data_IF_021563838554
#
_entry.id   IF_021563838554
#
_cell.length_a   1.000
_cell.length_b   1.000
_cell.length_c   1.000
_cell.angle_alpha   90.00
_cell.angle_beta   90.00
_cell.angle_gamma   90.00
#
_symmetry.space_group_name_H-M   'P 1'
#
loop_
_entity.id
_entity.type
_entity.pdbx_description
1 polymer ?
#
# COMPACT_ATOMS: atom_id res chain seq x y z
N UNK A 1 5.72 1.86 -2.51
CA UNK A 1 6.40 0.76 -2.10
C UNK A 1 6.26 -1.08 -2.44
N UNK A 2 7.04 -1.87 -2.75
CA UNK A 2 6.63 -2.89 -3.86
C UNK A 2 6.95 -3.51 -2.39
N UNK A 3 6.01 -4.99 -1.95
CA UNK A 3 6.00 -5.57 -0.85
C UNK A 3 5.58 -6.89 -1.18
N UNK A 4 6.38 -8.14 -1.32
CA UNK A 4 5.80 -9.30 -1.50
C UNK A 4 5.25 -10.20 -0.12
N UNK A 5 4.24 -10.31 -0.22
CA UNK A 5 3.26 -10.91 0.85
C UNK A 5 2.51 -12.54 0.79
N UNK A 6 3.27 -13.32 1.64
CA UNK A 6 2.85 -14.79 1.59
C UNK A 6 1.21 -15.08 0.99
N UNK A 7 0.92 -15.47 0.05
CA UNK A 7 -0.39 -15.87 -0.19
C UNK A 7 -0.76 -16.63 1.14
N UNK A 8 0.18 -17.60 1.53
CA UNK A 8 -0.52 -18.52 3.23
C UNK A 8 -1.28 -17.32 3.78
N UNK A 9 -1.01 -16.23 4.11
CA UNK A 9 -1.44 -15.79 5.06
C UNK A 9 -2.67 -14.59 4.65
N UNK A 10 -3.38 -15.28 3.06
CA UNK A 10 -4.68 -14.74 3.20
C UNK A 10 -5.72 -16.12 3.41
N UNK A 11 -7.10 -15.55 3.52
CA UNK A 11 -7.74 -16.41 3.91
C UNK A 11 -8.54 -17.32 2.52
N UNK A 12 -7.97 -18.28 2.23
CA UNK A 12 -8.76 -18.92 0.93
C UNK A 12 -9.59 -18.96 0.64
N UNK A 13 -11.18 -18.07 1.00
CA UNK A 13 -12.14 -17.68 0.79
C UNK A 13 -12.00 -16.48 -0.04
N UNK A 14 -10.79 -15.27 -0.12
CA UNK A 14 -10.22 -14.54 -0.55
C UNK A 14 -10.09 -14.57 -2.10
N UNK A 15 -10.94 -14.19 -3.01
CA UNK A 15 -10.35 -14.08 -4.44
C UNK A 15 -9.86 -12.99 -4.61
N UNK A 16 -7.82 -12.49 -4.59
CA UNK A 16 -7.39 -11.74 -4.66
C UNK A 16 -7.37 -11.62 -6.59
N UNK A 17 -7.27 -10.29 -6.83
CA UNK A 17 -7.37 -9.82 -8.45
C UNK A 17 -6.69 -8.73 -8.12
N UNK A 18 -5.55 -8.44 -9.31
CA UNK A 18 -4.83 -7.08 -9.86
C UNK A 18 -5.65 -5.98 -9.76
N UNK A 19 -5.24 -4.56 -9.13
CA UNK A 19 -5.99 -3.71 -9.23
C UNK A 19 -6.61 -4.00 -7.55
N UNK A 20 -7.42 -4.77 -6.79
CA UNK A 20 -8.03 -4.76 -6.03
C UNK A 20 -6.98 -3.70 -4.64
N UNK A 21 -7.65 -2.63 -4.05
CA UNK A 21 -7.50 -2.66 -2.96
C UNK A 21 -7.41 -3.49 -1.78
N UNK A 22 -6.22 -2.77 -0.53
CA UNK A 22 -6.59 -3.71 0.44
C UNK A 22 -5.69 -2.98 1.22
N UNK A 23 -5.98 -3.34 2.59
CA UNK A 23 -6.06 -2.78 4.22
C UNK A 23 -5.14 -3.49 4.41
N UNK A 24 -3.44 -3.15 5.17
CA UNK A 24 -2.68 -4.04 5.79
C UNK A 24 -2.63 -3.21 7.29
N UNK A 25 -2.14 -3.84 8.28
CA UNK A 25 -1.55 -3.25 9.75
C UNK A 25 -0.24 -3.55 9.61
N UNK A 26 0.15 -2.40 9.87
CA UNK A 26 1.59 -2.17 10.18
C UNK A 26 1.95 -2.61 11.77
N UNK A 27 3.37 -2.78 12.09
CA UNK A 27 3.64 -2.83 13.04
C UNK A 27 3.29 -2.10 14.45
N UNK A 28 2.86 -0.79 14.28
CA UNK A 28 2.75 0.32 14.89
C UNK A 28 0.76 -0.03 15.22
N UNK A 29 0.08 -1.51 14.72
CA UNK A 29 -1.40 -1.45 14.55
C UNK A 29 -1.82 -0.82 13.33
N UNK A 30 -1.22 0.39 12.83
CA UNK A 30 -1.62 1.36 12.31
C UNK A 30 -2.32 0.76 10.70
N UNK A 31 -3.58 1.23 9.93
CA UNK A 31 -3.78 0.65 8.75
C UNK A 31 -3.11 1.51 7.58
N UNK A 32 -2.25 0.60 6.29
CA UNK A 32 -1.72 0.83 5.48
C UNK A 32 -2.76 0.77 4.03
N UNK A 33 -3.18 1.55 3.51
CA UNK A 33 -3.86 1.24 2.16
C UNK A 33 -2.76 0.95 0.91
N UNK A 34 -2.69 -0.60 0.22
CA UNK A 34 -2.03 -1.06 -0.29
C UNK A 34 -3.07 -1.68 -1.68
N UNK A 35 -2.23 -1.88 -2.49
CA UNK A 35 -3.33 -2.36 -4.16
C UNK A 35 -2.09 -3.61 -4.64
N UNK A 36 -3.09 -4.41 -4.92
CA UNK A 36 -2.57 -5.49 -5.39
C UNK A 36 -2.13 -5.67 -7.16
N UNK A 37 -0.82 -5.73 -7.25
CA UNK A 37 0.17 -5.42 -8.29
C UNK A 37 0.39 -7.15 -9.16
N UNK A 38 -0.25 -8.27 -8.56
CA UNK A 38 0.56 -9.40 -9.06
C UNK A 38 0.22 -10.48 -8.04
N UNK A 39 -0.70 -11.34 -8.97
CA UNK A 39 -1.13 -12.73 -8.00
C UNK A 39 0.12 -13.90 -8.50
N UNK A 40 1.15 -14.58 -7.20
CA UNK A 40 1.59 -15.62 -7.88
C UNK A 40 1.48 -16.30 -7.48
N UNK A 41 1.59 -17.87 -7.66
CA UNK A 41 1.61 -18.92 -6.80
C UNK A 41 1.55 -18.85 -5.45
N UNK A 42 2.76 -18.32 -5.06
CA UNK A 42 3.30 -18.72 -3.48
C UNK A 42 3.34 -17.43 -3.00
N UNK A 43 3.30 -16.35 -3.75
CA UNK A 43 3.46 -15.12 -3.29
C UNK A 43 2.55 -13.94 -4.19
N UNK A 44 1.77 -12.71 -3.24
CA UNK A 44 1.29 -11.63 -3.94
C UNK A 44 1.99 -10.29 -3.83
N UNK A 45 2.16 -9.94 -4.67
CA UNK A 45 2.87 -8.62 -5.07
C UNK A 45 1.60 -7.29 -4.75
N UNK A 46 2.16 -6.82 -3.63
CA UNK A 46 1.57 -5.23 -3.08
C UNK A 46 2.59 -3.68 -3.53
N UNK A 47 1.25 -2.91 -3.81
CA UNK A 47 2.07 -1.41 -4.30
C UNK A 47 1.65 -0.97 -2.59
N UNK A 48 2.28 -0.29 -1.89
CA UNK A 48 1.86 0.58 -0.69
C UNK A 48 2.51 1.97 -1.14
N UNK A 49 2.73 2.56 -2.20
CA UNK A 49 3.24 3.76 -2.31
C UNK A 49 1.84 4.56 -2.24
N UNK A 50 2.38 5.82 -1.79
CA UNK A 50 1.18 7.46 -1.49
C UNK A 50 0.76 7.47 -2.99
N UNK A 51 -0.30 7.77 -3.10
CA UNK A 51 -1.10 8.38 -4.60
C UNK A 51 -0.32 9.14 -5.34
N UNK A 52 0.41 10.36 -4.23
CA UNK A 52 1.63 11.02 -4.83
C UNK A 52 2.73 10.86 -5.08
N UNK A 53 3.07 9.17 -4.93
CA UNK A 53 4.70 8.51 -4.86
C UNK A 53 4.60 8.67 -7.06
N UNK A 54 6.12 9.32 -7.28
CA UNK A 54 6.09 9.72 -8.64
C UNK A 54 5.82 10.59 -8.92
N UNK A 55 4.37 11.89 -8.74
CA UNK A 55 3.86 13.07 -8.98
C UNK A 55 4.80 14.16 -8.58
N UNK A 56 5.32 15.33 -9.59
CA UNK A 56 5.71 16.40 -9.29
C UNK A 56 5.04 17.05 -8.20
N UNK A 57 5.50 17.48 -7.35
CA UNK A 57 4.16 18.40 -6.23
C UNK A 57 4.93 19.72 -5.64
N UNK A 58 3.86 20.56 -6.48
CA UNK A 58 4.04 22.20 -6.54
C UNK A 58 3.47 22.54 -5.15
N UNK A 59 4.09 22.97 -4.28
CA UNK A 59 3.66 23.26 -2.57
C UNK A 59 3.26 24.65 -2.77
N UNK A 60 2.33 25.90 -2.10
CA UNK A 60 2.04 27.22 -1.88
C UNK A 60 2.73 27.11 -0.61
N UNK A 61 3.56 27.26 0.28
CA UNK A 61 3.62 26.95 1.79
C UNK A 61 3.23 28.45 2.80
N UNK A 62 3.21 28.71 3.58
CA UNK A 62 2.74 29.84 4.30
C UNK A 62 3.54 29.90 5.61
N UNK A 63 3.98 30.49 6.30
CA UNK A 63 5.16 29.98 7.34
C UNK A 63 4.03 30.92 8.78
N UNK A 64 3.17 29.71 9.44
CA UNK A 64 2.66 30.49 10.22
C UNK A 64 3.27 30.81 11.59
N UNK A 65 4.62 30.32 12.33
CA UNK A 65 5.29 30.59 13.47
C UNK A 65 6.72 30.18 13.66
N UNK A 66 7.13 30.38 14.31
CA UNK A 66 8.47 29.76 14.82
C UNK A 66 8.83 30.19 16.27
N UNK A 67 8.81 29.32 16.95
CA UNK A 67 8.86 29.34 18.66
C UNK A 67 10.40 29.13 19.06
#
# INVERSE_FOLDING_TARGET
AIIDFPKASVPEDMKLEPGMPLTLSNQAGQPVPVVVVEVKDDVIVLDANHFLAGQELVFDIELVEIA
#
